data_IF_954508477904
#
_entry.id   IF_954508477904
#
_cell.length_a   1.000
_cell.length_b   1.000
_cell.length_c   1.000
_cell.angle_alpha   90.00
_cell.angle_beta   90.00
_cell.angle_gamma   90.00
#
_symmetry.space_group_name_H-M   'P 1'
#
loop_
_entity.id
_entity.type
_entity.pdbx_description
1 polymer ?
#
# COMPACT_ATOMS: atom_id res chain seq x y z
N UNK A 1 16.92 8.02 -24.09
CA UNK A 1 16.67 6.55 -23.13
C UNK A 1 17.51 7.04 -22.40
N UNK A 2 16.98 7.01 -21.00
CA UNK A 2 17.62 5.80 -19.74
C UNK A 2 19.26 6.05 -19.67
N UNK A 3 19.41 6.55 -18.74
CA UNK A 3 20.90 6.02 -17.85
C UNK A 3 21.06 6.65 -16.40
N UNK A 4 20.10 7.84 -16.14
CA UNK A 4 20.14 7.99 -14.68
C UNK A 4 19.06 7.86 -13.87
N UNK A 5 18.91 6.70 -13.19
CA UNK A 5 18.46 6.03 -11.85
C UNK A 5 18.86 7.05 -10.84
N UNK A 6 18.42 8.34 -10.84
CA UNK A 6 19.08 9.52 -9.77
C UNK A 6 18.55 9.57 -8.71
N UNK A 7 17.81 8.39 -7.97
CA UNK A 7 17.73 8.67 -6.76
C UNK A 7 17.72 7.13 -6.23
N UNK A 8 19.19 6.99 -5.86
CA UNK A 8 20.05 5.77 -4.97
C UNK A 8 18.96 6.28 -3.82
N UNK A 9 18.71 5.40 -3.31
CA UNK A 9 18.31 5.12 -2.00
C UNK A 9 19.12 6.00 -0.84
N UNK A 10 18.65 7.23 -0.62
CA UNK A 10 18.47 7.19 1.01
C UNK A 10 17.98 5.63 2.33
N UNK A 11 18.80 5.15 1.84
CA UNK A 11 18.52 3.95 2.69
C UNK A 11 20.11 3.81 2.91
N UNK A 12 20.52 5.51 4.04
CA UNK A 12 21.49 5.38 4.90
C UNK A 12 21.50 3.79 6.10
N UNK A 13 22.81 3.04 5.75
CA UNK A 13 22.79 2.27 6.47
C UNK A 13 23.20 2.50 8.31
N UNK A 14 21.81 2.03 8.92
CA UNK A 14 22.05 2.45 10.37
C UNK A 14 21.05 0.78 11.50
N UNK A 15 21.25 -0.17 11.14
CA UNK A 15 20.76 -0.78 11.90
C UNK A 15 19.16 -1.43 12.41
N UNK A 16 17.91 -1.74 11.57
CA UNK A 16 17.13 -2.20 11.45
C UNK A 16 17.52 -3.75 11.43
N UNK A 17 17.88 -4.48 12.93
CA UNK A 17 17.92 -5.64 12.65
C UNK A 17 16.84 -6.96 12.37
N UNK A 18 16.35 -7.74 11.38
CA UNK A 18 15.62 -8.76 11.05
C UNK A 18 15.31 -9.83 12.17
N UNK A 19 14.44 -9.17 13.25
CA UNK A 19 13.60 -9.89 13.70
C UNK A 19 12.13 -10.36 13.94
N UNK A 20 12.04 -10.75 12.33
CA UNK A 20 10.92 -11.92 11.55
C UNK A 20 10.31 -12.78 13.01
N UNK A 21 9.17 -12.35 13.69
CA UNK A 21 8.66 -13.26 14.11
C UNK A 21 8.03 -14.78 13.39
N UNK A 22 8.55 -15.95 13.64
CA UNK A 22 7.91 -17.04 13.30
C UNK A 22 6.29 -16.90 13.04
N UNK A 23 5.81 -16.81 11.99
CA UNK A 23 3.95 -16.35 12.29
C UNK A 23 3.60 -15.62 11.55
N UNK A 24 4.23 -15.05 10.87
CA UNK A 24 3.91 -13.03 10.06
C UNK A 24 3.87 -13.84 8.74
N UNK A 25 2.17 -13.44 8.10
CA UNK A 25 2.24 -13.76 6.84
C UNK A 25 3.22 -12.94 5.68
N UNK A 26 4.05 -13.21 4.69
CA UNK A 26 5.01 -12.67 4.21
C UNK A 26 4.05 -11.47 3.37
N UNK A 27 4.64 -10.24 3.81
CA UNK A 27 3.77 -8.71 3.35
C UNK A 27 4.96 -8.73 2.48
N UNK A 28 4.86 -8.77 1.65
CA UNK A 28 5.16 -8.38 0.26
C UNK A 28 4.54 -7.39 -0.57
N UNK A 29 5.37 -6.42 -0.97
CA UNK A 29 4.87 -4.96 -2.17
C UNK A 29 4.86 -5.94 -3.01
N UNK A 30 3.46 -5.75 -3.58
CA UNK A 30 2.97 -6.20 -4.91
C UNK A 30 3.21 -5.61 -6.06
N UNK A 31 3.56 -3.84 -5.89
CA UNK A 31 3.94 -3.09 -7.25
C UNK A 31 5.11 -2.64 -7.12
N UNK A 32 5.98 -2.93 -5.84
CA UNK A 32 7.53 -3.26 -6.41
C UNK A 32 8.20 -4.40 -7.26
N UNK A 33 7.20 -5.49 -6.52
CA UNK A 33 7.47 -6.71 -7.13
C UNK A 33 7.06 -6.78 -9.19
N UNK A 34 6.04 -6.43 -9.40
CA UNK A 34 5.38 -6.28 -10.82
C UNK A 34 6.12 -5.14 -11.15
N UNK A 35 6.92 -4.02 -10.54
CA UNK A 35 8.16 -3.59 -11.32
C UNK A 35 9.27 -4.13 -11.97
N UNK A 36 9.44 -5.25 -11.31
CA UNK A 36 10.70 -5.89 -10.96
C UNK A 36 11.46 -5.24 -10.34
N UNK A 37 11.56 -4.72 -9.31
CA UNK A 37 12.35 -4.44 -7.64
C UNK A 37 13.27 -6.06 -7.57
N UNK A 38 14.29 -5.81 -7.07
CA UNK A 38 14.23 -7.07 -5.99
C UNK A 38 14.09 -7.62 -5.17
N UNK A 39 14.51 -8.64 -5.15
CA UNK A 39 13.31 -9.87 -3.58
C UNK A 39 13.64 -8.61 -1.93
N UNK A 40 15.12 -8.36 -2.30
CA UNK A 40 15.38 -7.60 -0.45
C UNK A 40 13.88 -5.95 -0.57
N UNK A 41 13.86 -5.32 -1.68
CA UNK A 41 13.35 -4.55 -1.81
C UNK A 41 11.54 -4.52 -1.64
N UNK A 42 10.85 -5.21 -2.28
CA UNK A 42 9.78 -5.98 -2.42
C UNK A 42 9.24 -6.34 -1.06
N UNK A 43 9.94 -7.86 -0.50
CA UNK A 43 9.70 -8.23 0.53
C UNK A 43 9.98 -7.31 2.22
N UNK A 44 10.79 -6.08 1.66
CA UNK A 44 10.52 -5.45 3.02
C UNK A 44 9.63 -4.67 3.73
N UNK A 45 8.54 -4.79 2.70
CA UNK A 45 7.52 -3.76 2.94
C UNK A 45 5.90 -4.15 2.26
N UNK A 46 4.84 -3.69 2.71
CA UNK A 46 3.33 -3.89 2.08
C UNK A 46 2.88 -2.72 0.74
N UNK A 47 2.30 -3.08 0.09
CA UNK A 47 1.78 -1.90 -0.49
C UNK A 47 0.39 -1.06 0.31
N UNK A 48 -0.07 -1.97 1.04
CA UNK A 48 -1.27 -0.93 1.86
C UNK A 48 -1.74 -1.60 2.87
N UNK A 49 -1.59 -1.06 3.92
CA UNK A 49 -2.22 -1.38 5.39
C UNK A 49 -4.11 -1.49 5.45
N UNK A 50 -4.13 -2.11 6.39
CA UNK A 50 -5.40 -3.06 6.43
C UNK A 50 -6.19 -1.49 6.92
N UNK A 51 -5.66 -0.60 7.07
CA UNK A 51 -6.33 0.72 6.82
C UNK A 51 -6.60 1.46 5.74
N UNK A 52 -5.98 0.96 4.50
CA UNK A 52 -6.51 1.42 3.24
C UNK A 52 -5.40 2.01 3.01
N UNK A 53 -4.50 2.56 3.68
CA UNK A 53 -2.97 3.64 3.51
C UNK A 53 -2.02 3.02 3.03
N UNK A 54 -1.53 3.70 1.78
CA UNK A 54 -0.41 3.27 1.17
C UNK A 54 0.88 3.00 1.49
N UNK A 55 1.57 2.06 2.00
CA UNK A 55 2.51 1.95 2.98
C UNK A 55 3.85 1.87 1.75
N UNK A 56 3.98 1.54 0.70
CA UNK A 56 5.11 1.23 -0.30
C UNK A 56 5.81 2.81 -0.44
N UNK A 57 6.85 3.14 0.01
CA UNK A 57 7.30 4.48 -0.51
C UNK A 57 7.71 5.11 -1.93
N UNK A 58 8.12 3.74 -2.42
CA UNK A 58 7.62 4.07 -4.40
C UNK A 58 6.76 4.76 -4.98
N UNK A 59 5.60 4.42 -4.04
CA UNK A 59 4.33 4.74 -4.26
C UNK A 59 4.28 6.39 -3.81
N UNK A 60 4.58 6.29 -2.54
CA UNK A 60 4.33 7.25 -1.67
C UNK A 60 4.79 8.66 -2.12
N UNK A 61 5.99 7.98 -2.96
CA UNK A 61 7.18 9.38 -3.73
C UNK A 61 6.38 9.88 -5.07
N UNK A 62 5.46 9.27 -4.85
CA UNK A 62 4.77 9.35 -6.59
C UNK A 62 3.43 10.06 -6.66
N UNK A 63 3.76 11.48 -7.00
CA UNK A 63 2.63 12.58 -7.14
C UNK A 63 2.05 12.25 -8.44
N UNK A 64 0.79 12.27 -8.24
CA UNK A 64 -0.21 11.74 -9.38
C UNK A 64 -0.28 13.37 -10.39
N UNK A 65 -0.12 12.84 -11.62
CA UNK A 65 -0.22 14.29 -12.54
C UNK A 65 -1.31 15.14 -12.50
N UNK A 66 -2.33 13.96 -12.47
CA UNK A 66 -3.71 14.56 -12.56
C UNK A 66 -4.54 15.36 -11.66
N UNK A 67 -4.31 14.63 -10.38
CA UNK A 67 -4.60 15.06 -9.60
C UNK A 67 -3.93 15.83 -7.98
N UNK A 68 -2.74 15.78 -8.26
CA UNK A 68 -1.58 16.18 -7.30
C UNK A 68 -1.42 15.48 -6.08
N UNK A 69 -2.33 14.25 -5.99
CA UNK A 69 -2.28 13.50 -4.48
C UNK A 69 -0.93 12.50 -4.58
N UNK A 70 -0.03 12.80 -3.36
CA UNK A 70 0.87 11.70 -2.98
C UNK A 70 0.74 11.40 -1.60
N UNK A 71 1.57 10.55 -1.15
CA UNK A 71 1.80 9.50 0.24
C UNK A 71 0.86 8.84 0.13
N UNK A 72 -0.37 9.12 2.44
CA UNK A 72 -0.68 7.98 2.34
C UNK A 72 -2.32 7.52 1.15
N UNK A 73 -2.56 8.67 0.11
CA UNK A 73 -3.54 7.90 -0.65
C UNK A 73 -2.64 8.21 -2.09
N UNK A 74 -1.77 7.90 -2.51
CA UNK A 74 -0.95 7.74 -3.59
C UNK A 74 -1.11 6.40 -4.76
N UNK A 75 -1.74 6.98 -6.55
CA UNK A 75 -1.88 6.11 -6.91
C UNK A 75 -1.30 6.68 -8.01
N UNK A 76 -1.50 5.49 -8.94
CA UNK A 76 -0.79 5.77 -10.57
C UNK A 76 -2.13 6.41 -11.18
N UNK A 77 -1.56 6.77 -12.40
CA UNK A 77 -2.48 7.38 -13.29
C UNK A 77 -3.88 6.76 -13.36
N UNK A 78 -4.13 5.25 -13.88
CA UNK A 78 -4.90 4.04 -13.95
C UNK A 78 -6.13 4.42 -12.90
N UNK A 79 -5.07 4.71 -11.55
CA UNK A 79 -6.19 4.60 -10.43
C UNK A 79 -6.65 5.80 -10.19
N UNK A 80 -6.50 6.64 -10.76
CA UNK A 80 -6.87 8.77 -10.19
C UNK A 80 -8.50 8.26 -10.59
N UNK A 81 -8.89 8.95 -9.02
CA UNK A 81 -10.82 9.03 -9.22
C UNK A 81 -10.73 10.40 -10.74
N UNK A 82 -9.63 10.91 -11.07
CA UNK A 82 -10.23 11.95 -12.26
C UNK A 82 -9.47 11.52 -13.25
N UNK A 83 -9.20 10.09 -13.32
CA UNK A 83 -9.17 9.93 -15.47
C UNK A 83 -10.36 9.59 -15.37
N UNK A 84 -10.49 9.63 -17.23
CA UNK A 84 -11.77 9.58 -17.82
C UNK A 84 -12.17 8.16 -17.56
N UNK A 85 -11.54 7.29 -17.39
CA UNK A 85 -11.90 5.69 -16.76
C UNK A 85 -11.78 5.59 -15.37
N UNK A 86 -12.84 5.00 -14.91
CA UNK A 86 -12.77 4.88 -13.54
C UNK A 86 -12.10 3.72 -13.59
N UNK A 87 -11.33 3.20 -12.55
CA UNK A 87 -10.74 1.52 -12.43
C UNK A 87 -12.53 0.98 -11.93
N UNK A 88 -12.77 -0.17 -12.38
CA UNK A 88 -13.64 -1.31 -11.99
C UNK A 88 -14.10 -1.21 -10.09
N UNK A 89 -15.24 -0.57 -9.91
CA UNK A 89 -15.31 -0.46 -8.51
C UNK A 89 -15.87 -1.72 -7.72
N UNK A 90 -14.99 -2.21 -7.15
CA UNK A 90 -15.49 -3.37 -6.30
C UNK A 90 -15.96 -2.58 -5.15
N UNK A 91 -17.57 -3.12 -5.43
CA UNK A 91 -18.58 -2.97 -4.38
C UNK A 91 -18.00 -2.78 -3.11
N UNK A 92 -17.58 -1.68 -2.23
CA UNK A 92 -17.07 -1.85 -1.06
C UNK A 92 -18.30 -2.73 -0.42
N UNK A 93 -18.05 -3.34 0.84
CA UNK A 93 -18.75 -4.05 1.77
C UNK A 93 -19.40 -2.87 2.31
N UNK A 94 -20.78 -2.47 1.98
CA UNK A 94 -21.36 -1.76 2.60
C UNK A 94 -21.50 -2.54 4.81
N UNK A 95 -20.96 -1.26 5.61
CA UNK A 95 -20.66 -1.40 6.87
C UNK A 95 -22.21 -1.92 7.42
N UNK A 96 -22.44 -3.27 7.54
CA UNK A 96 -24.14 -3.68 7.83
C UNK A 96 -24.06 -3.53 8.83
N UNK A 97 -25.61 -3.19 9.58
CA UNK A 97 -25.98 -2.75 10.28
C UNK A 97 -25.10 -3.47 11.44
N UNK A 98 -25.05 -2.76 12.64
CA UNK A 98 -24.73 -3.37 13.81
C UNK A 98 -24.97 -4.70 14.27
N UNK A 99 -24.67 -5.40 14.76
CA UNK A 99 -24.85 -6.65 15.39
C UNK A 99 -26.11 -6.21 16.68
N UNK A 100 -27.49 -6.79 17.08
CA UNK A 100 -28.28 -6.28 17.76
C UNK A 100 -27.54 -6.67 19.15
N UNK A 101 -26.97 -5.70 20.09
CA UNK A 101 -27.06 -5.49 21.23
C UNK A 101 -27.30 -7.02 22.27
N UNK A 102 -26.70 -7.93 22.44
CA UNK A 102 -27.45 -9.16 23.25
C UNK A 102 -28.36 -8.99 24.35
N UNK A 103 -29.49 -9.20 24.37
CA UNK A 103 -30.14 -8.91 25.87
C UNK A 103 -30.12 -9.79 26.55
N UNK A 104 -28.77 -10.01 28.14
CA UNK A 104 -28.51 -10.41 28.98
C UNK A 104 -30.15 -11.30 29.46
N UNK A 105 -30.37 -12.73 29.63
CA UNK A 105 -31.94 -13.41 29.60
C UNK A 105 -31.21 -13.12 31.36
N UNK A 106 -31.73 -12.51 32.26
CA UNK A 106 -32.17 -12.60 33.71
C UNK A 106 -32.49 -14.05 34.11
N UNK A 107 -31.97 -14.72 34.70
CA UNK A 107 -32.42 -16.57 35.38
C UNK A 107 -33.71 -15.94 36.33
#
# INVERSE_FOLDING_TARGET
MNLLYHLKAVCNSESIKLRGKAGEPPRVCVFCRNNGEVEAVYAAHVLKAPDGRVLCPRLRAYTCPLCGVSGDRAHTIKYCPLSREPPPRKPRPSAGPAPPAARRRIM
#
